data_IF_721487231967
#
_entry.id   IF_721487231967
#
_cell.length_a   1.000
_cell.length_b   1.000
_cell.length_c   1.000
_cell.angle_alpha   90.00
_cell.angle_beta   90.00
_cell.angle_gamma   90.00
#
_symmetry.space_group_name_H-M   'P 1'
#
loop_
_entity.id
_entity.type
_entity.pdbx_description
1 polymer ?
#
# COMPACT_ATOMS: atom_id res chain seq x y z
N UNK A 1 -35.06 14.44 4.37
CA UNK A 1 -34.24 14.40 4.20
C UNK A 1 -33.49 13.81 4.12
N UNK A 2 -33.43 13.46 4.03
CA UNK A 2 -32.03 13.67 4.05
C UNK A 2 -31.73 13.12 3.28
N UNK A 3 -32.02 12.99 2.63
CA UNK A 3 -31.28 12.56 2.69
C UNK A 3 -30.26 13.03 2.55
N UNK A 4 -30.52 13.26 2.50
CA UNK A 4 -29.90 13.62 2.11
C UNK A 4 -28.79 13.65 2.89
N UNK A 5 -28.78 13.03 3.05
CA UNK A 5 -27.93 12.68 3.17
C UNK A 5 -26.61 12.47 1.97
N UNK A 6 -26.18 12.83 2.35
CA UNK A 6 -25.26 13.10 0.59
C UNK A 6 -24.58 11.52 0.89
N UNK A 7 -23.86 11.31 2.08
CA UNK A 7 -23.13 9.40 1.26
C UNK A 7 -24.03 8.77 2.66
N UNK A 8 -24.03 7.56 2.23
CA UNK A 8 -23.83 6.61 2.84
C UNK A 8 -22.82 6.28 3.17
N UNK A 9 -23.09 5.13 4.70
CA UNK A 9 -21.97 4.70 5.49
C UNK A 9 -21.25 3.90 4.51
N UNK A 10 -21.40 3.11 3.71
CA UNK A 10 -20.54 2.62 2.62
C UNK A 10 -19.94 3.08 1.47
N UNK A 11 -20.63 4.23 1.15
CA UNK A 11 -19.68 5.03 0.23
C UNK A 11 -18.64 5.64 1.06
N UNK A 12 -18.89 6.34 2.66
CA UNK A 12 -18.11 6.87 3.26
C UNK A 12 -16.97 5.80 3.57
N UNK A 13 -17.26 4.33 4.08
CA UNK A 13 -16.26 3.25 4.23
C UNK A 13 -15.18 3.24 2.98
N UNK A 14 -16.06 3.28 1.83
CA UNK A 14 -15.07 2.85 0.65
C UNK A 14 -14.00 4.49 0.39
N UNK A 15 -14.57 5.65 0.49
CA UNK A 15 -13.52 6.17 0.47
C UNK A 15 -12.73 6.64 1.09
N UNK A 16 -12.80 6.08 2.77
CA UNK A 16 -11.97 6.08 3.52
C UNK A 16 -10.92 5.20 3.30
N UNK A 17 -11.34 3.80 2.64
CA UNK A 17 -10.48 2.94 2.41
C UNK A 17 -9.55 3.79 1.27
N UNK A 18 -9.99 3.90 0.09
CA UNK A 18 -9.36 4.14 -1.25
C UNK A 18 -8.07 5.15 -0.42
N UNK A 19 -8.27 5.77 0.99
CA UNK A 19 -7.56 7.05 1.16
C UNK A 19 -6.77 6.41 2.16
N UNK A 20 -6.67 5.58 2.89
CA UNK A 20 -5.80 4.67 3.54
C UNK A 20 -4.51 4.10 2.60
N UNK A 21 -5.13 3.08 1.80
CA UNK A 21 -4.40 2.45 0.61
C UNK A 21 -3.44 3.72 -0.30
N UNK A 22 -3.95 4.48 -0.71
CA UNK A 22 -3.09 5.35 -1.27
C UNK A 22 -2.28 5.73 -0.53
N UNK A 23 -2.29 6.17 0.74
CA UNK A 23 -1.33 6.84 1.86
C UNK A 23 -0.30 5.55 1.81
N UNK A 24 -1.01 3.90 2.13
CA UNK A 24 -0.38 3.44 2.07
C UNK A 24 1.02 3.41 0.67
N UNK A 25 0.13 3.29 0.09
CA UNK A 25 1.02 2.85 -1.57
C UNK A 25 2.63 4.05 -1.50
N UNK A 26 1.77 5.45 -0.73
CA UNK A 26 2.95 6.69 -1.40
C UNK A 26 3.93 6.16 0.25
N UNK A 27 4.17 5.35 0.78
CA UNK A 27 5.26 4.63 1.79
C UNK A 27 6.20 3.57 0.82
N UNK A 28 5.40 3.10 -0.13
CA UNK A 28 6.02 1.77 -0.46
C UNK A 28 6.66 2.27 -2.43
N UNK A 29 7.42 1.33 -2.57
CA UNK A 29 8.25 1.84 -3.90
C UNK A 29 7.52 1.82 -5.04
N UNK A 30 7.88 2.18 -6.02
CA UNK A 30 6.86 2.53 -6.51
C UNK A 30 6.31 1.72 -7.78
N UNK A 31 7.37 0.11 -7.95
CA UNK A 31 7.15 -0.84 -8.69
C UNK A 31 5.64 -1.49 -7.62
N UNK A 32 5.71 -1.47 -6.20
CA UNK A 32 4.71 -1.90 -5.94
C UNK A 32 3.39 -1.72 -6.38
N UNK A 33 3.30 -0.19 -6.65
CA UNK A 33 2.03 0.62 -7.20
C UNK A 33 1.09 -0.25 -8.54
N UNK A 34 2.45 -0.30 -9.27
CA UNK A 34 2.15 -1.54 -10.95
C UNK A 34 1.83 -2.66 -10.26
N UNK A 35 2.56 -3.27 -9.31
CA UNK A 35 1.42 -4.65 -8.80
C UNK A 35 0.34 -4.30 -8.62
N UNK A 36 -0.31 -3.30 -7.73
CA UNK A 36 -1.67 -2.83 -7.37
C UNK A 36 -2.42 -2.52 -8.36
N UNK A 37 -1.78 -2.01 -9.09
CA UNK A 37 -2.35 -1.62 -10.60
C UNK A 37 -2.87 -3.05 -11.16
N UNK A 38 -2.19 -3.71 -11.14
CA UNK A 38 -2.43 -4.76 -12.02
C UNK A 38 -3.59 -6.15 -11.02
N UNK A 39 -3.60 -6.03 -9.90
CA UNK A 39 -4.40 -6.73 -9.57
C UNK A 39 -6.17 -6.09 -9.32
N UNK A 40 -5.69 -4.51 -9.31
CA UNK A 40 -7.16 -4.03 -8.93
C UNK A 40 -8.30 -4.60 -9.49
N UNK A 41 -8.45 -5.05 -10.93
CA UNK A 41 -9.95 -5.96 -11.09
C UNK A 41 -10.20 -6.66 -10.70
N UNK A 42 -9.22 -7.49 -9.97
CA UNK A 42 -9.51 -9.01 -9.40
C UNK A 42 -9.65 -8.73 -8.09
N UNK A 43 -9.49 -7.83 -7.21
CA UNK A 43 -9.38 -7.99 -5.78
C UNK A 43 -9.99 -6.99 -5.42
N UNK A 44 -10.34 -7.14 -4.09
CA UNK A 44 -10.81 -5.88 -3.24
C UNK A 44 -10.57 -5.03 -2.69
N UNK A 45 -10.68 -3.48 -2.43
CA UNK A 45 -9.74 -2.59 -2.38
C UNK A 45 -8.92 -3.08 -0.37
N UNK A 46 -10.23 -3.48 0.26
CA UNK A 46 -9.64 -4.29 1.38
C UNK A 46 -8.46 -5.53 1.13
N UNK A 47 -8.91 -5.82 0.35
CA UNK A 47 -7.32 -7.01 -0.12
C UNK A 47 -6.50 -6.53 0.01
N UNK A 48 -6.46 -5.43 -1.14
CA UNK A 48 -5.42 -4.97 -1.79
C UNK A 48 -4.75 -3.87 -0.37
N UNK A 49 -5.39 -3.52 0.77
CA UNK A 49 -4.64 -2.59 1.78
C UNK A 49 -4.20 -3.78 2.62
N UNK A 50 -4.57 -5.14 2.88
CA UNK A 50 -4.00 -5.98 3.61
C UNK A 50 -2.79 -6.03 2.80
N UNK A 51 -2.66 -6.47 1.62
CA UNK A 51 -1.68 -6.91 0.71
C UNK A 51 -0.31 -5.59 0.91
N UNK A 52 -1.26 -4.35 1.18
CA UNK A 52 -0.14 -3.27 1.41
C UNK A 52 0.41 -3.25 2.76
N UNK A 53 -0.04 -3.64 3.54
CA UNK A 53 0.26 -3.72 5.39
C UNK A 53 1.35 -4.87 5.12
N UNK A 54 1.57 -6.23 4.44
CA UNK A 54 2.29 -6.95 4.46
C UNK A 54 3.17 -6.30 3.84
N UNK A 55 3.49 -5.75 2.72
CA UNK A 55 4.36 -5.28 2.11
C UNK A 55 5.17 -4.21 2.98
N UNK A 56 4.51 -3.34 4.14
CA UNK A 56 5.02 -2.75 4.50
C UNK A 56 6.04 -2.84 5.76
N UNK A 57 5.32 -4.04 5.99
CA UNK A 57 5.95 -4.93 7.48
C UNK A 57 7.32 -6.02 6.59
N UNK A 58 7.18 -6.21 5.38
CA UNK A 58 8.78 -7.04 4.83
C UNK A 58 9.08 -5.85 4.64
N UNK A 59 9.05 -4.66 4.02
CA UNK A 59 10.31 -3.58 3.99
C UNK A 59 10.65 -3.09 5.23
N UNK A 60 9.93 -2.72 6.09
CA UNK A 60 10.41 -2.74 7.42
C UNK A 60 11.47 -3.34 8.13
N UNK A 61 11.21 -4.87 7.69
CA UNK A 61 11.94 -6.02 8.45
C UNK A 61 13.00 -5.46 7.82
N UNK A 62 13.34 -5.31 6.58
CA UNK A 62 14.42 -5.71 5.33
C UNK A 62 15.36 -4.31 6.13
N UNK A 63 14.80 -2.85 6.67
CA UNK A 63 15.80 -1.97 6.96
C UNK A 63 16.19 -2.45 7.87
N UNK A 64 15.82 -3.21 9.12
CA UNK A 64 15.94 -3.24 10.50
C UNK A 64 16.93 -4.83 10.53
N UNK A 65 16.61 -5.41 9.63
CA UNK A 65 17.44 -6.98 9.31
C UNK A 65 19.05 -6.61 8.54
N UNK A 66 18.32 -5.39 7.71
CA UNK A 66 20.09 -5.81 6.58
C UNK A 66 20.66 -3.72 6.48
N UNK A 67 21.23 -3.87 6.88
CA UNK A 67 22.30 -2.19 6.85
C UNK A 67 22.21 -1.71 5.55
N UNK A 68 22.09 -2.30 4.35
CA UNK A 68 22.22 -2.13 3.53
C UNK A 68 20.95 -1.34 2.86
N UNK A 69 19.52 -1.45 3.36
CA UNK A 69 18.32 -0.35 3.10
C UNK A 69 18.35 0.18 4.61
N UNK A 70 18.65 0.01 5.74
CA UNK A 70 18.40 1.00 6.98
C UNK A 70 18.66 2.62 6.87
N UNK A 71 19.71 3.05 5.57
CA UNK A 71 19.33 4.09 5.61
C UNK A 71 18.70 4.73 4.27
N UNK A 72 17.86 4.13 4.28
CA UNK A 72 16.95 4.75 3.00
C UNK A 72 15.86 4.89 3.11
N UNK A 73 14.91 5.36 2.66
CA UNK A 73 13.00 5.29 2.79
C UNK A 73 12.89 4.12 2.14
N UNK A 74 11.92 3.00 2.65
CA UNK A 74 10.89 2.70 2.02
C UNK A 74 11.22 2.84 0.57
N UNK A 75 10.25 3.53 0.07
CA UNK A 75 10.22 3.54 -1.03
C UNK A 75 10.83 4.02 -1.91
N UNK A 76 12.30 4.45 -1.86
CA UNK A 76 13.45 4.61 -2.45
C UNK A 76 14.46 2.83 -2.65
N UNK A 77 13.61 1.97 -1.97
CA UNK A 77 14.39 0.36 -2.33
C UNK A 77 13.97 0.03 -3.57
N UNK A 78 15.01 0.18 -4.12
CA UNK A 78 14.85 -0.62 -5.91
C UNK A 78 14.74 -2.07 -6.14
N UNK A 79 14.12 -2.05 -6.82
CA UNK A 79 13.97 -3.57 -6.86
C UNK A 79 15.35 -4.77 -7.64
N UNK A 80 15.99 -3.86 -7.69
CA UNK A 80 17.54 -5.10 -7.71
C UNK A 80 18.00 -4.91 -6.78
N UNK A 81 18.02 -4.18 -5.75
CA UNK A 81 18.71 -4.51 -4.79
C UNK A 81 18.02 -6.09 -3.52
N UNK A 82 16.48 -6.30 -4.35
CA UNK A 82 15.76 -7.27 -3.75
C UNK A 82 16.71 -8.54 -4.20
N UNK A 83 16.80 -8.78 -5.46
CA UNK A 83 17.62 -9.92 -5.98
C UNK A 83 18.83 -9.95 -5.62
N UNK A 84 19.85 -9.66 -4.61
CA UNK A 84 20.66 -9.57 -3.72
C UNK A 84 20.31 -10.45 -2.41
N UNK A 85 19.52 -10.22 -1.71
CA UNK A 85 18.41 -11.39 -1.02
C UNK A 85 19.00 -12.65 -0.95
#
# INVERSE_FOLDING_TARGET
MGTKRTKTYHQQLKATNINRLRDLLQELPKYCKNFFHGIEPTTSIKTRIGYAYDMRTFFRFLQSANPMFASKPISDIELSYLDQL
#
